data_IF_416657673044
#
_entry.id   IF_416657673044
#
_cell.length_a   1.000
_cell.length_b   1.000
_cell.length_c   1.000
_cell.angle_alpha   90.00
_cell.angle_beta   90.00
_cell.angle_gamma   90.00
#
_symmetry.space_group_name_H-M   'P 1'
#
loop_
_entity.id
_entity.type
_entity.pdbx_description
1 polymer ?
#
# COMPACT_ATOMS: atom_id res chain seq x y z
N UNK A 1 32.04 41.95 -23.42
CA UNK A 1 31.26 41.17 -23.03
C UNK A 1 31.31 40.10 -21.64
N UNK A 2 32.19 38.90 -22.57
CA UNK A 2 32.42 38.42 -21.62
C UNK A 2 33.16 38.38 -20.04
N UNK A 3 33.88 38.88 -20.07
CA UNK A 3 34.61 39.39 -18.31
C UNK A 3 33.77 40.38 -17.67
N UNK A 4 32.60 40.95 -18.16
CA UNK A 4 31.31 41.41 -17.37
C UNK A 4 30.44 40.74 -16.59
N UNK A 5 30.22 39.40 -17.77
CA UNK A 5 29.53 38.30 -17.55
C UNK A 5 29.98 37.83 -15.70
N UNK A 6 31.47 37.25 -16.28
CA UNK A 6 32.06 36.61 -15.14
C UNK A 6 32.22 37.23 -14.00
N UNK A 7 32.39 38.25 -13.75
CA UNK A 7 32.26 38.78 -12.21
C UNK A 7 31.07 39.43 -12.10
N UNK A 8 29.79 39.07 -12.42
CA UNK A 8 28.74 39.36 -12.18
C UNK A 8 28.25 37.94 -11.61
N UNK A 9 28.40 36.94 -12.07
CA UNK A 9 28.18 35.97 -11.49
C UNK A 9 29.04 35.33 -9.71
N UNK A 10 30.10 36.19 -9.82
CA UNK A 10 31.17 35.98 -8.84
C UNK A 10 30.49 37.02 -7.47
N UNK A 11 29.57 38.17 -8.07
CA UNK A 11 28.80 39.04 -6.80
C UNK A 11 27.84 38.67 -6.42
N UNK A 12 26.54 37.26 -7.54
CA UNK A 12 25.77 36.93 -7.41
C UNK A 12 25.56 35.91 -5.90
N UNK A 13 27.02 34.74 -6.52
CA UNK A 13 27.32 33.90 -5.42
C UNK A 13 28.22 34.28 -4.24
N UNK A 14 28.68 35.34 -4.11
CA UNK A 14 28.68 36.28 -2.71
C UNK A 14 27.61 36.92 -2.36
N UNK A 15 26.22 37.13 -2.72
CA UNK A 15 25.06 37.84 -2.31
C UNK A 15 24.63 37.06 -1.97
N UNK A 16 24.27 35.27 -2.34
CA UNK A 16 23.83 34.03 -1.87
C UNK A 16 24.35 33.37 -0.75
N UNK A 17 25.75 33.42 -0.81
CA UNK A 17 26.43 33.04 0.40
C UNK A 17 26.01 33.97 1.65
N UNK A 18 26.02 35.10 1.56
CA UNK A 18 26.16 36.03 2.52
C UNK A 18 24.34 36.18 3.16
N UNK A 19 23.82 36.14 2.45
CA UNK A 19 21.71 35.24 2.43
C UNK A 19 21.90 34.24 3.14
N UNK A 20 22.56 33.33 2.77
CA UNK A 20 22.32 31.85 3.44
C UNK A 20 23.09 31.97 4.61
N UNK A 21 24.47 32.56 4.82
CA UNK A 21 24.76 32.70 6.48
C UNK A 21 24.20 33.33 7.41
N UNK A 22 23.33 34.56 6.36
CA UNK A 22 22.85 35.02 7.66
C UNK A 22 21.29 34.81 8.20
N UNK A 23 20.43 33.77 7.04
CA UNK A 23 19.25 32.69 7.32
C UNK A 23 20.14 32.24 8.26
N UNK A 24 21.14 30.65 8.10
CA UNK A 24 21.30 30.27 8.83
C UNK A 24 22.08 30.68 10.16
N UNK A 25 22.71 32.19 10.51
CA UNK A 25 22.36 33.04 11.87
C UNK A 25 21.37 32.80 12.41
N UNK A 26 19.98 33.45 11.56
CA UNK A 26 19.15 33.79 11.74
C UNK A 26 18.35 32.87 12.42
N UNK A 27 18.09 31.64 11.88
CA UNK A 27 17.70 30.17 12.04
C UNK A 27 18.78 29.48 13.40
N UNK A 28 19.85 29.89 13.41
CA UNK A 28 20.48 29.09 14.63
C UNK A 28 20.62 29.95 15.92
N UNK A 29 20.24 31.50 15.87
CA UNK A 29 19.80 32.26 16.88
C UNK A 29 18.64 32.25 17.33
N UNK A 30 17.94 31.28 17.12
CA UNK A 30 16.07 31.07 17.03
C UNK A 30 16.38 30.67 18.53
N UNK A 31 16.63 31.63 19.48
CA UNK A 31 16.44 31.29 20.83
C UNK A 31 15.64 29.98 20.94
N UNK A 32 15.85 28.96 22.09
CA UNK A 32 15.40 27.91 22.74
C UNK A 32 14.53 28.40 23.46
N UNK A 33 13.22 28.00 23.67
CA UNK A 33 12.27 29.05 24.57
C UNK A 33 11.87 27.83 25.40
N UNK A 34 11.55 27.82 26.66
CA UNK A 34 10.82 27.28 27.87
C UNK A 34 9.32 27.57 27.93
N UNK A 35 7.93 26.40 27.13
CA UNK A 35 7.07 27.23 27.08
C UNK A 35 6.28 25.87 28.30
N UNK A 36 5.11 26.47 29.07
CA UNK A 36 4.16 25.60 28.89
C UNK A 36 2.94 25.94 29.23
N UNK A 37 1.94 25.49 28.00
CA UNK A 37 0.53 25.35 27.91
C UNK A 37 -0.52 24.57 28.73
N UNK A 38 -1.64 24.56 28.93
CA UNK A 38 -2.71 23.51 29.25
C UNK A 38 -3.88 23.50 28.36
N UNK A 39 -4.64 22.05 27.97
CA UNK A 39 -6.35 22.27 27.33
C UNK A 39 -6.97 21.59 28.32
N UNK A 40 -8.35 21.98 28.07
CA UNK A 40 -9.15 20.64 28.31
C UNK A 40 -9.42 19.87 27.07
N UNK A 41 -8.78 18.94 27.06
CA UNK A 41 -9.16 17.91 25.66
C UNK A 41 -10.61 17.16 25.99
N UNK A 42 -10.94 16.51 26.84
CA UNK A 42 -12.71 16.32 27.11
C UNK A 42 -13.02 16.69 28.29
N UNK A 43 -14.44 17.00 28.28
CA UNK A 43 -15.61 17.21 29.70
C UNK A 43 -16.60 16.26 29.07
N UNK A 44 -17.43 15.42 29.77
CA UNK A 44 -18.01 14.56 29.58
C UNK A 44 -18.79 14.43 30.85
N UNK A 45 -19.97 15.03 30.78
CA UNK A 45 -20.84 14.53 31.43
C UNK A 45 -21.35 12.77 32.00
N UNK A 46 -21.13 12.80 33.25
CA UNK A 46 -21.40 11.07 33.52
C UNK A 46 -22.79 10.25 33.34
N UNK A 47 -23.67 11.39 34.00
CA UNK A 47 -25.14 11.52 33.33
C UNK A 47 -25.82 12.51 33.22
N UNK A 48 -26.66 12.67 31.87
CA UNK A 48 -27.24 14.15 31.85
C UNK A 48 -28.30 14.41 32.80
N UNK A 49 -28.76 15.43 33.59
CA UNK A 49 -29.76 15.77 33.85
C UNK A 49 -30.55 16.91 33.02
N UNK A 50 -31.04 16.33 31.85
CA UNK A 50 -31.71 16.76 30.82
C UNK A 50 -32.73 16.24 30.10
N UNK A 51 -33.53 14.40 30.37
CA UNK A 51 -34.29 14.42 30.25
C UNK A 51 -34.98 13.22 30.51
N UNK A 52 -36.00 13.88 31.59
CA UNK A 52 -37.96 13.16 32.12
C UNK A 52 -37.42 11.94 32.83
N UNK A 53 -36.65 11.34 33.08
CA UNK A 53 -36.42 9.68 33.20
C UNK A 53 -35.80 8.95 34.35
N UNK A 54 -35.19 9.52 34.88
CA UNK A 54 -33.81 8.99 35.47
C UNK A 54 -34.04 9.59 37.30
N UNK A 55 -35.39 9.42 37.77
CA UNK A 55 -35.51 10.22 39.08
C UNK A 55 -34.80 9.03 40.18
N UNK A 56 -34.71 7.95 39.78
CA UNK A 56 -33.79 6.20 40.72
C UNK A 56 -32.28 6.19 40.21
N UNK A 57 -31.60 6.98 39.66
CA UNK A 57 -30.27 7.23 39.33
C UNK A 57 -29.35 7.93 40.36
N UNK A 58 -28.94 7.20 41.25
CA UNK A 58 -27.94 7.57 42.57
C UNK A 58 -26.59 7.54 41.86
N UNK A 59 -25.33 8.97 41.21
CA UNK A 59 -24.24 8.40 41.37
C UNK A 59 -23.86 8.35 42.61
N UNK A 60 -22.86 7.33 42.66
CA UNK A 60 -21.94 7.66 44.25
C UNK A 60 -20.35 7.51 44.29
N UNK A 61 -19.41 7.96 44.87
CA UNK A 61 -18.02 8.25 44.63
C UNK A 61 -17.87 7.56 46.53
N UNK A 62 -17.57 5.85 46.41
CA UNK A 62 -17.57 5.99 48.07
C UNK A 62 -19.15 6.30 48.99
N UNK A 63 -18.69 7.00 49.87
CA UNK A 63 -20.16 7.38 50.44
C UNK A 63 -21.12 8.85 50.38
N UNK A 64 -19.92 9.79 49.03
CA UNK A 64 -20.48 10.76 48.53
C UNK A 64 -21.14 10.58 47.26
N UNK A 65 -22.67 11.25 47.45
CA UNK A 65 -23.86 10.72 46.61
C UNK A 65 -23.32 12.38 45.15
N UNK A 66 -23.32 11.76 44.07
CA UNK A 66 -22.73 12.85 43.26
C UNK A 66 -23.61 14.01 42.47
N UNK A 67 -23.78 15.16 42.26
CA UNK A 67 -25.34 15.38 41.52
C UNK A 67 -25.33 15.70 40.17
N UNK A 68 -23.87 15.78 39.89
CA UNK A 68 -23.67 16.73 38.25
C UNK A 68 -21.93 15.95 38.26
N UNK A 69 -21.76 14.96 37.97
CA UNK A 69 -20.57 14.42 38.02
C UNK A 69 -20.06 14.11 36.48
N UNK A 70 -19.01 14.27 36.54
CA UNK A 70 -17.92 14.85 35.10
C UNK A 70 -16.79 14.55 34.86
N UNK A 71 -16.09 13.70 33.92
CA UNK A 71 -14.94 13.54 33.80
C UNK A 71 -14.16 14.21 32.63
N UNK A 72 -13.25 14.83 33.61
CA UNK A 72 -12.70 16.13 32.69
C UNK A 72 -11.07 16.01 32.47
N UNK A 73 -10.50 15.91 31.00
CA UNK A 73 -9.52 15.27 30.77
C UNK A 73 -8.61 16.81 30.75
N UNK A 74 -7.65 16.77 31.40
CA UNK A 74 -6.78 18.02 31.60
C UNK A 74 -5.17 17.57 30.57
N UNK A 75 -4.91 18.04 29.53
CA UNK A 75 -3.51 18.50 29.14
C UNK A 75 -2.65 19.30 29.92
N UNK A 76 -1.99 19.15 30.05
CA UNK A 76 -0.66 20.44 30.48
C UNK A 76 1.09 19.43 29.43
N UNK A 77 1.07 20.61 28.76
CA UNK A 77 2.56 20.40 27.57
C UNK A 77 3.29 21.49 27.49
N UNK A 78 4.58 21.29 26.83
CA UNK A 78 5.31 22.14 26.20
C UNK A 78 5.32 22.19 24.72
N UNK A 79 4.93 23.50 24.63
CA UNK A 79 4.56 23.59 23.24
C UNK A 79 6.14 24.41 22.74
N UNK A 80 6.81 24.73 23.36
CA UNK A 80 8.53 25.35 22.98
C UNK A 80 9.48 24.81 23.27
N UNK A 81 10.28 25.13 22.65
CA UNK A 81 11.73 24.78 21.77
C UNK A 81 13.05 24.15 22.65
N UNK A 82 12.47 24.36 23.94
CA UNK A 82 13.42 23.61 25.21
C UNK A 82 12.67 22.93 25.85
N UNK A 83 13.38 21.88 26.44
CA UNK A 83 12.64 21.28 27.71
C UNK A 83 12.54 21.96 29.02
N UNK A 84 11.79 21.49 29.71
CA UNK A 84 10.88 21.98 31.03
C UNK A 84 11.68 20.72 32.27
N UNK A 85 12.55 21.15 32.37
CA UNK A 85 13.18 20.15 33.39
C UNK A 85 12.52 20.26 34.74
N UNK A 86 12.51 19.60 36.41
CA UNK A 86 12.11 19.45 37.46
C UNK A 86 12.73 20.51 38.14
N UNK A 87 13.81 21.20 37.77
CA UNK A 87 14.55 21.85 38.59
C UNK A 87 13.86 23.44 38.31
N UNK A 88 13.31 23.41 37.12
CA UNK A 88 12.82 24.94 36.44
C UNK A 88 11.71 25.14 37.00
N UNK A 89 10.71 24.77 38.06
CA UNK A 89 9.99 24.82 39.08
C UNK A 89 9.99 25.47 40.31
N UNK A 90 9.58 26.47 40.34
CA UNK A 90 9.82 26.77 41.86
C UNK A 90 9.22 25.80 42.97
N UNK A 91 7.92 25.92 42.76
CA UNK A 91 6.56 24.85 43.37
C UNK A 91 5.54 24.32 42.43
N UNK A 92 5.12 23.08 43.00
CA UNK A 92 4.18 22.50 42.25
C UNK A 92 2.92 23.67 41.05
N UNK A 93 2.62 23.07 40.21
CA UNK A 93 1.61 23.58 39.07
C UNK A 93 0.17 23.17 40.34
N UNK A 94 -0.46 24.56 40.33
CA UNK A 94 -1.72 24.46 40.68
C UNK A 94 -2.83 24.76 39.78
N UNK A 95 -3.86 23.93 39.77
CA UNK A 95 -4.88 23.29 38.88
C UNK A 95 -6.19 24.06 39.64
N UNK A 96 -6.28 25.02 39.21
CA UNK A 96 -7.96 26.11 39.70
C UNK A 96 -8.98 24.91 38.88
N UNK A 97 -10.34 24.66 39.38
CA UNK A 97 -11.66 24.91 38.62
C UNK A 97 -12.09 26.27 38.75
N UNK A 98 -13.09 26.55 37.70
CA UNK A 98 -13.61 27.74 37.34
C UNK A 98 -15.55 26.96 37.57
N UNK A 99 -16.34 28.01 37.56
CA UNK A 99 -18.13 27.37 36.90
C UNK A 99 -18.62 26.73 38.12
N UNK A 100 -17.76 26.28 39.59
CA UNK A 100 -18.46 26.12 41.01
C UNK A 100 -18.32 24.65 41.26
N UNK A 101 -17.67 24.02 40.33
CA UNK A 101 -17.40 22.29 40.21
C UNK A 101 -16.37 22.19 41.44
N UNK A 102 -16.79 21.41 41.81
CA UNK A 102 -15.62 20.57 43.09
C UNK A 102 -14.68 19.23 42.30
N UNK A 103 -13.86 19.23 43.09
CA UNK A 103 -12.90 17.93 42.43
C UNK A 103 -13.15 16.89 43.40
N UNK A 104 -14.16 15.56 43.08
CA UNK A 104 -13.90 14.14 43.60
C UNK A 104 -13.08 13.14 44.07
N UNK A 105 -12.42 12.77 42.44
CA UNK A 105 -10.92 12.49 42.68
C UNK A 105 -10.17 12.48 41.48
N UNK A 106 -9.07 12.37 41.77
CA UNK A 106 -8.01 12.25 40.29
C UNK A 106 -7.84 11.06 39.93
N UNK A 107 -8.22 10.27 38.97
CA UNK A 107 -8.62 9.20 38.37
C UNK A 107 -6.93 8.35 37.68
N UNK A 108 -5.83 9.58 37.11
CA UNK A 108 -5.04 9.25 36.83
C UNK A 108 -4.81 10.10 36.22
N UNK A 109 -2.90 10.06 36.26
CA UNK A 109 -2.48 10.86 35.15
C UNK A 109 -1.52 10.01 34.77
N UNK A 110 -0.99 10.65 33.61
CA UNK A 110 -0.13 9.78 32.46
C UNK A 110 0.64 10.75 31.53
N UNK A 111 2.14 10.41 31.00
CA UNK A 111 2.80 11.28 30.15
C UNK A 111 2.67 10.44 28.96
N UNK A 112 3.00 11.38 27.58
CA UNK A 112 2.96 11.06 26.31
C UNK A 112 4.17 11.94 25.70
N UNK A 113 4.23 11.12 24.38
CA UNK A 113 3.98 10.21 23.74
C UNK A 113 4.93 9.17 24.28
N UNK A 114 6.15 9.51 24.98
CA UNK A 114 7.13 8.59 25.36
C UNK A 114 6.76 7.43 26.28
N UNK A 115 6.96 6.09 26.13
CA UNK A 115 7.02 4.84 26.98
C UNK A 115 7.69 4.90 28.20
N UNK A 116 6.89 4.57 29.23
CA UNK A 116 8.31 4.28 30.26
C UNK A 116 8.46 5.65 31.43
N UNK A 117 8.04 6.78 31.29
CA UNK A 117 7.79 7.90 32.40
C UNK A 117 6.98 7.79 33.35
N UNK A 118 7.84 7.90 34.49
CA UNK A 118 6.98 7.99 35.30
C UNK A 118 6.02 8.85 35.49
N UNK A 119 4.61 9.23 35.74
CA UNK A 119 3.82 10.18 35.83
C UNK A 119 4.28 11.47 37.42
N UNK A 120 3.76 12.49 37.01
CA UNK A 120 4.03 13.18 38.04
C UNK A 120 2.91 12.61 39.27
N UNK A 121 3.49 13.39 40.00
CA UNK A 121 2.48 13.05 41.88
C UNK A 121 1.00 13.82 41.61
N UNK A 122 0.04 13.59 41.82
CA UNK A 122 -0.98 14.87 41.98
C UNK A 122 -1.60 14.72 43.04
N UNK A 123 -1.76 15.81 44.24
CA UNK A 123 -2.80 15.61 45.52
C UNK A 123 -3.93 16.76 45.39
N UNK A 124 -4.43 16.78 46.43
CA UNK A 124 -5.97 17.45 46.07
C UNK A 124 -5.56 18.25 47.00
N UNK A 125 -5.70 19.63 47.29
CA UNK A 125 -4.93 20.46 48.45
C UNK A 125 -6.63 20.95 48.94
N UNK A 126 -6.24 21.21 50.59
CA UNK A 126 -7.92 21.39 51.41
C UNK A 126 -8.61 22.81 50.82
N UNK A 127 -8.03 23.64 49.61
CA UNK A 127 -8.66 24.79 48.89
C UNK A 127 -9.46 23.89 47.60
N UNK A 128 -9.24 22.54 47.13
CA UNK A 128 -9.81 22.34 46.23
C UNK A 128 -8.91 22.64 44.54
N UNK A 129 -7.67 22.86 45.04
CA UNK A 129 -6.49 23.09 43.85
C UNK A 129 -6.21 21.98 43.67
N UNK A 130 -5.68 21.17 42.66
CA UNK A 130 -4.80 19.68 42.35
C UNK A 130 -3.09 20.60 42.15
N UNK A 131 -2.51 19.99 43.02
CA UNK A 131 -0.74 20.13 42.76
C UNK A 131 -0.60 19.17 42.05
N UNK A 132 0.42 19.44 41.34
CA UNK A 132 1.64 18.35 40.21
C UNK A 132 2.45 18.98 40.40
N UNK A 133 3.45 17.51 41.31
CA UNK A 133 4.39 17.74 40.94
C UNK A 133 5.21 18.22 40.09
N UNK A 134 6.49 19.06 40.30
CA UNK A 134 7.66 19.00 38.74
C UNK A 134 8.02 18.37 38.70
N UNK A 135 8.46 17.83 37.23
CA UNK A 135 8.65 17.09 36.19
C UNK A 135 9.32 17.23 34.91
N UNK A 136 10.07 16.53 34.25
CA UNK A 136 10.42 16.98 33.43
C UNK A 136 9.38 16.98 31.55
N UNK A 137 9.25 17.75 31.13
CA UNK A 137 8.69 18.07 29.19
C UNK A 137 9.31 17.83 28.71
N UNK A 138 10.11 17.42 27.83
CA UNK A 138 10.46 17.65 26.12
C UNK A 138 9.44 18.46 25.31
N UNK A 139 10.36 18.92 24.21
CA UNK A 139 9.02 19.58 23.57
C UNK A 139 8.06 18.73 22.99
N UNK A 140 6.76 18.80 22.68
CA UNK A 140 5.97 18.34 22.28
C UNK A 140 5.53 17.01 23.41
N UNK A 141 6.49 17.01 24.35
CA UNK A 141 5.71 16.18 25.78
C UNK A 141 4.27 16.48 26.03
N UNK A 142 3.52 15.67 27.00
CA UNK A 142 2.67 16.64 27.85
C UNK A 142 2.21 15.37 28.62
N UNK A 143 1.48 16.24 29.70
CA UNK A 143 0.92 15.26 30.70
C UNK A 143 -0.32 15.14 30.68
N UNK A 144 -0.99 14.14 30.74
CA UNK A 144 -2.77 14.18 30.68
C UNK A 144 -2.99 13.67 32.41
N UNK A 145 -3.98 14.54 32.94
CA UNK A 145 -4.79 14.29 34.03
C UNK A 145 -6.44 13.85 34.13
N UNK A 146 -6.83 13.05 34.22
CA UNK A 146 -8.01 12.64 34.04
C UNK A 146 -8.77 12.50 35.92
N UNK A 147 -9.40 14.12 35.47
CA UNK A 147 -10.31 14.46 37.03
C UNK A 147 -11.85 13.80 36.80
N UNK A 148 -12.48 13.49 38.18
CA UNK A 148 -13.49 13.18 38.15
C UNK A 148 -14.22 14.75 39.41
N UNK A 149 -15.07 14.68 38.27
CA UNK A 149 -15.83 15.99 39.48
C UNK A 149 -17.10 15.93 39.82
N UNK A 150 -17.09 16.75 40.29
CA UNK A 150 -18.85 17.17 40.81
C UNK A 150 -19.39 18.54 40.69
N UNK A 151 -20.68 19.10 39.79
CA UNK A 151 -20.91 20.75 39.98
C UNK A 151 -20.69 21.01 38.51
N UNK A 152 -21.27 22.40 38.31
CA UNK A 152 -21.13 23.08 37.05
C UNK A 152 -19.45 23.27 36.64
N UNK A 153 -19.21 23.08 35.62
CA UNK A 153 -17.83 23.13 35.06
C UNK A 153 -17.74 24.18 34.03
N UNK A 154 -17.07 25.25 33.85
CA UNK A 154 -16.64 26.43 32.60
C UNK A 154 -15.58 26.62 32.33
N UNK A 155 -14.04 25.98 33.44
CA UNK A 155 -12.90 26.25 32.88
C UNK A 155 -11.92 24.96 33.45
N UNK A 156 -10.61 25.54 33.09
CA UNK A 156 -9.58 25.29 34.84
C UNK A 156 -8.72 26.49 34.38
N UNK A 157 -7.89 26.69 35.60
CA UNK A 157 -6.61 27.55 35.51
C UNK A 157 -5.36 27.02 35.60
N UNK A 158 -4.40 26.84 35.22
CA UNK A 158 -3.27 26.32 35.56
C UNK A 158 -2.25 27.40 35.99
N UNK A 159 -1.40 27.71 36.89
CA UNK A 159 -0.70 28.53 38.00
C UNK A 159 0.49 28.06 38.14
N UNK A 160 1.97 28.33 38.01
CA UNK A 160 3.05 27.91 38.52
C UNK A 160 3.91 29.15 38.24
N UNK A 161 5.35 28.86 38.77
CA UNK A 161 6.49 29.81 38.60
C UNK A 161 7.53 29.14 38.02
N UNK A 162 8.01 29.10 37.28
CA UNK A 162 8.84 28.49 36.11
C UNK A 162 9.67 29.54 35.59
N UNK A 163 11.51 29.13 36.07
CA UNK A 163 12.74 29.35 34.73
C UNK A 163 12.60 29.48 33.96
N UNK A 164 12.33 30.68 32.97
CA UNK A 164 12.27 31.39 31.68
C UNK A 164 10.90 30.88 30.93
N UNK A 165 9.84 30.89 32.03
CA UNK A 165 8.29 30.96 31.16
C UNK A 165 7.96 31.54 32.01
N UNK A 166 7.03 32.97 30.99
CA UNK A 166 6.68 34.01 31.27
C UNK A 166 5.36 33.95 31.58
N UNK A 167 4.48 32.85 30.94
CA UNK A 167 2.79 32.60 32.05
C UNK A 167 2.99 30.83 31.25
N UNK A 168 1.89 30.12 31.45
CA UNK A 168 1.16 29.44 31.70
C UNK A 168 -0.46 30.02 30.51
N UNK A 169 0.02 29.04 29.13
CA UNK A 169 -1.39 29.58 28.40
C UNK A 169 -2.13 29.08 28.42
N UNK A 170 -3.27 29.14 28.44
CA UNK A 170 -4.52 27.99 27.79
C UNK A 170 -4.53 28.00 26.28
N UNK A 171 -4.39 26.87 26.00
CA UNK A 171 -4.40 26.53 24.75
C UNK A 171 -5.80 26.37 23.37
N UNK A 172 -5.77 27.21 22.52
CA UNK A 172 -6.71 26.87 21.84
C UNK A 172 -6.92 26.19 21.06
N UNK A 173 -8.35 25.26 21.04
CA UNK A 173 -8.17 23.83 19.96
C UNK A 173 -7.27 23.37 18.58
N UNK A 174 -6.57 22.40 18.57
CA UNK A 174 -5.70 22.47 17.42
C UNK A 174 -5.21 23.31 16.81
N UNK A 175 -4.63 24.51 16.82
CA UNK A 175 -3.66 24.93 16.58
C UNK A 175 -2.32 24.19 15.72
N UNK A 176 -2.81 24.05 14.22
CA UNK A 176 -1.46 23.80 13.25
C UNK A 176 -0.53 24.79 13.66
N UNK A 177 0.95 24.24 13.46
CA UNK A 177 1.96 25.12 13.86
C UNK A 177 1.77 26.97 12.87
N UNK A 178 1.95 27.86 13.96
CA UNK A 178 2.10 29.32 13.72
C UNK A 178 2.58 29.30 12.33
N UNK A 179 2.58 29.71 11.45
CA UNK A 179 2.77 29.97 9.73
C UNK A 179 2.97 31.48 10.31
N UNK A 180 4.40 31.74 10.87
CA UNK A 180 4.89 32.84 11.00
C UNK A 180 4.42 33.58 9.72
N UNK A 181 3.47 34.68 10.09
CA UNK A 181 2.88 36.02 9.29
C UNK A 181 4.18 36.96 8.79
N UNK A 182 4.45 36.56 7.37
CA UNK A 182 6.27 37.60 7.59
C UNK A 182 5.36 38.96 6.94
N UNK A 183 5.18 39.94 8.25
CA UNK A 183 5.20 41.11 7.92
C UNK A 183 6.14 41.83 7.14
N UNK A 184 6.14 41.70 5.81
CA UNK A 184 7.34 42.58 4.56
C UNK A 184 7.64 44.19 5.26
N UNK A 185 8.58 44.23 5.60
CA UNK A 185 9.59 45.59 5.60
C UNK A 185 9.71 45.73 4.82
N UNK A 186 9.97 47.34 4.13
CA UNK A 186 10.73 47.81 3.15
C UNK A 186 12.02 47.09 2.26
N UNK A 187 12.73 46.64 3.39
CA UNK A 187 13.57 45.91 3.11
C UNK A 187 13.46 44.51 2.89
N UNK A 188 11.93 43.94 3.29
CA UNK A 188 12.06 42.56 2.36
C UNK A 188 10.99 42.63 0.85
N UNK A 189 10.75 43.98 0.86
CA UNK A 189 9.76 44.24 -0.61
C UNK A 189 11.53 44.24 -1.67
N UNK A 190 12.62 45.37 -1.16
CA UNK A 190 13.42 45.17 -2.08
C UNK A 190 14.38 43.71 -2.48
N UNK A 191 14.45 42.96 -0.72
CA UNK A 191 15.04 42.09 -1.44
C UNK A 191 14.19 40.30 -1.92
N UNK A 192 12.48 40.74 -2.03
CA UNK A 192 11.53 40.13 -3.02
C UNK A 192 11.81 40.69 -4.38
N UNK A 193 11.90 41.68 -4.69
CA UNK A 193 12.44 42.25 -6.09
C UNK A 193 13.89 42.30 -6.48
N UNK A 194 14.63 42.18 -5.92
CA UNK A 194 15.95 41.74 -5.98
C UNK A 194 16.16 40.25 -6.08
N UNK A 195 15.56 39.10 -5.39
CA UNK A 195 15.57 37.91 -5.41
C UNK A 195 14.30 37.80 -7.22
N UNK A 196 13.34 38.83 -7.12
CA UNK A 196 12.53 37.79 -8.50
C UNK A 196 13.59 38.67 -9.71
N UNK A 197 14.03 39.45 -9.53
CA UNK A 197 14.71 39.90 -10.64
C UNK A 197 15.87 39.16 -11.00
N UNK A 198 16.84 38.48 -10.17
CA UNK A 198 17.59 37.37 -9.72
C UNK A 198 17.35 35.78 -10.51
N UNK A 199 15.70 35.60 -9.84
CA UNK A 199 14.98 35.01 -10.60
C UNK A 199 14.29 34.71 -12.30
N UNK A 200 14.15 36.00 -12.33
CA UNK A 200 13.80 36.18 -13.87
C UNK A 200 14.84 35.85 -14.99
N UNK A 201 16.11 36.64 -14.19
CA UNK A 201 17.17 36.38 -14.86
C UNK A 201 18.19 35.48 -15.24
N UNK A 202 17.87 34.70 -14.07
CA UNK A 202 18.25 32.75 -14.04
C UNK A 202 17.26 31.97 -15.31
N UNK A 203 15.77 32.59 -15.04
CA UNK A 203 15.07 32.17 -15.76
C UNK A 203 14.89 32.12 -17.17
N UNK A 204 15.48 33.66 -17.72
CA UNK A 204 16.18 34.11 -18.74
C UNK A 204 16.71 33.26 -19.23
N UNK A 205 18.14 32.92 -18.16
CA UNK A 205 19.16 32.66 -18.58
C UNK A 205 19.12 30.95 -18.39
N UNK A 206 18.27 30.72 -17.96
CA UNK A 206 18.12 28.95 -17.84
C UNK A 206 17.19 28.65 -19.20
N UNK A 207 16.31 29.10 -19.77
CA UNK A 207 15.67 28.83 -20.74
C UNK A 207 16.25 29.56 -22.15
N UNK A 208 17.59 30.36 -22.11
CA UNK A 208 18.28 31.10 -23.21
C UNK A 208 19.58 29.92 -23.28
N UNK A 209 19.94 29.32 -22.70
CA UNK A 209 21.45 28.44 -21.96
C UNK A 209 20.99 27.21 -22.02
N UNK A 210 19.60 26.75 -21.69
CA UNK A 210 19.03 25.43 -21.38
C UNK A 210 17.07 25.54 -21.67
N UNK A 211 17.26 25.58 -23.63
CA UNK A 211 16.00 25.40 -24.36
C UNK A 211 14.98 24.04 -23.51
N UNK A 212 13.99 24.21 -23.03
CA UNK A 212 13.06 23.14 -22.15
C UNK A 212 13.96 21.77 -22.78
N UNK A 213 14.88 20.66 -21.71
CA UNK A 213 15.23 19.73 -21.80
C UNK A 213 14.26 19.33 -20.46
N UNK A 214 13.10 19.09 -20.80
CA UNK A 214 12.23 17.92 -20.21
C UNK A 214 12.08 18.21 -18.74
N UNK A 215 10.38 18.63 -18.51
CA UNK A 215 10.02 17.96 -17.21
C UNK A 215 9.97 16.73 -17.09
N UNK A 216 10.20 16.07 -15.96
CA UNK A 216 10.43 14.36 -16.25
C UNK A 216 9.58 13.73 -16.78
N UNK A 217 9.36 13.38 -17.93
CA UNK A 217 8.56 12.80 -18.71
C UNK A 217 8.18 11.54 -18.04
N UNK A 218 6.84 11.28 -17.28
CA UNK A 218 6.15 10.22 -17.13
C UNK A 218 7.21 8.92 -17.77
N UNK A 219 7.67 8.29 -17.13
CA UNK A 219 8.61 7.18 -17.47
C UNK A 219 8.50 6.58 -18.84
N UNK A 220 9.12 6.24 -20.12
CA UNK A 220 8.39 6.03 -20.81
C UNK A 220 7.49 5.00 -20.94
N UNK A 221 6.06 5.10 -21.10
CA UNK A 221 5.14 4.24 -21.42
C UNK A 221 5.26 3.88 -22.66
N UNK A 222 5.97 2.55 -22.98
CA UNK A 222 6.05 1.73 -24.58
C UNK A 222 5.19 1.22 -24.45
N UNK A 223 4.54 1.03 -25.76
CA UNK A 223 3.54 0.62 -26.24
C UNK A 223 4.08 -0.20 -27.82
N UNK A 224 3.71 -2.02 -27.91
CA UNK A 224 3.90 -2.88 -28.92
C UNK A 224 2.72 -3.40 -29.17
N UNK A 225 2.57 -3.50 -30.40
CA UNK A 225 1.46 -4.05 -30.46
C UNK A 225 2.26 -5.89 -31.05
N UNK A 226 1.84 -6.88 -30.32
CA UNK A 226 1.90 -8.42 -30.42
C UNK A 226 0.85 -9.26 -30.60
N UNK A 227 1.46 -10.69 -31.37
CA UNK A 227 0.42 -11.15 -31.64
C UNK A 227 0.52 -13.00 -30.69
N UNK A 228 -0.76 -14.10 -30.62
CA UNK A 228 -0.58 -14.55 -29.88
C UNK A 228 0.85 -15.45 -30.43
N UNK A 229 1.54 -16.11 -30.10
CA UNK A 229 2.80 -16.75 -30.95
C UNK A 229 4.17 -16.00 -30.67
N UNK A 230 3.92 -14.71 -30.44
CA UNK A 230 5.16 -13.96 -30.18
C UNK A 230 5.74 -14.15 -29.20
N UNK A 231 7.42 -14.33 -28.97
CA UNK A 231 8.15 -13.60 -28.46
C UNK A 231 8.65 -12.46 -27.90
N UNK A 232 8.91 -11.87 -26.93
CA UNK A 232 9.48 -10.95 -26.07
C UNK A 232 10.53 -10.82 -25.57
N UNK A 233 11.19 -9.83 -25.79
CA UNK A 233 12.72 -10.15 -25.10
C UNK A 233 13.33 -8.87 -25.47
N UNK A 234 14.65 -8.09 -25.40
CA UNK A 234 14.90 -7.09 -25.52
C UNK A 234 15.39 -6.75 -26.77
N UNK A 235 14.45 -5.27 -27.23
CA UNK A 235 14.27 -4.64 -28.52
C UNK A 235 13.55 -5.30 -29.22
N UNK A 236 12.45 -6.31 -29.20
CA UNK A 236 11.82 -7.11 -29.54
C UNK A 236 10.59 -7.64 -28.84
N UNK A 237 9.06 -6.72 -29.49
CA UNK A 237 9.14 -6.93 -31.48
C UNK A 237 9.64 -5.16 -31.79
N UNK A 238 10.46 -4.39 -31.21
CA UNK A 238 10.84 -2.89 -31.23
C UNK A 238 11.91 -2.70 -30.24
N UNK A 239 12.12 -1.46 -30.40
CA UNK A 239 13.43 -0.81 -29.77
C UNK A 239 13.03 -0.24 -28.32
N UNK A 240 13.20 -0.60 -27.02
CA UNK A 240 12.86 -0.67 -26.14
C UNK A 240 11.47 -2.00 -24.88
N UNK A 241 11.71 -2.79 -25.98
CA UNK A 241 10.73 -3.72 -25.58
C UNK A 241 11.74 -4.78 -24.68
N UNK A 242 11.05 -5.61 -23.75
CA UNK A 242 11.85 -6.70 -23.01
C UNK A 242 12.69 -5.66 -21.94
N UNK A 243 12.72 -3.98 -22.06
CA UNK A 243 13.03 -3.71 -21.06
C UNK A 243 12.53 -2.63 -20.31
N UNK A 244 12.56 -2.93 -19.04
CA UNK A 244 11.92 -1.23 -18.29
C UNK A 244 13.75 -0.39 -18.20
N UNK A 245 13.78 0.78 -18.71
CA UNK A 245 14.67 1.20 -18.62
C UNK A 245 14.75 2.26 -16.91
N UNK A 246 13.57 2.82 -16.55
CA UNK A 246 13.90 3.42 -15.51
C UNK A 246 12.80 3.12 -14.50
N UNK A 247 12.63 3.39 -13.12
CA UNK A 247 11.94 2.91 -12.11
C UNK A 247 10.65 3.75 -12.50
N UNK A 248 9.90 2.65 -12.02
CA UNK A 248 8.41 2.70 -12.41
C UNK A 248 8.16 2.97 -13.55
N UNK A 249 8.45 2.66 -14.86
CA UNK A 249 8.35 2.42 -16.64
C UNK A 249 7.37 1.60 -16.32
N UNK A 250 6.38 1.44 -17.34
CA UNK A 250 5.69 0.55 -17.68
C UNK A 250 5.55 0.13 -19.61
N UNK A 251 5.53 -1.23 -19.89
CA UNK A 251 6.17 -1.16 -20.79
C UNK A 251 4.56 -1.86 -21.24
N UNK A 252 3.68 -1.66 -22.29
CA UNK A 252 2.52 -2.20 -22.86
C UNK A 252 2.25 -2.72 -23.76
N UNK A 253 2.04 -4.08 -23.92
CA UNK A 253 1.55 -5.06 -25.06
C UNK A 253 -0.01 -4.94 -25.73
N UNK A 254 -0.16 -4.81 -26.66
CA UNK A 254 -1.25 -5.15 -26.66
C UNK A 254 -1.66 -6.08 -27.93
N UNK A 255 -2.48 -7.21 -27.92
CA UNK A 255 -2.96 -8.46 -28.63
C UNK A 255 -4.47 -8.41 -28.91
N UNK A 256 -4.93 -9.06 -30.09
CA UNK A 256 -6.63 -9.09 -29.84
C UNK A 256 -6.69 -10.26 -30.00
N UNK A 257 -7.56 -11.44 -29.45
CA UNK A 257 -8.11 -12.37 -28.75
C UNK A 257 -9.90 -12.33 -29.25
N UNK A 258 -9.75 -13.45 -29.24
CA UNK A 258 -11.63 -14.69 -29.50
C UNK A 258 -11.68 -14.29 -28.14
N UNK A 259 -13.41 -14.28 -27.63
CA UNK A 259 -13.98 -14.87 -26.50
C UNK A 259 -13.76 -16.36 -26.11
N UNK A 260 -14.04 -17.03 -25.11
CA UNK A 260 -13.41 -17.87 -24.71
C UNK A 260 -11.66 -18.88 -25.12
N UNK A 261 -11.21 -17.87 -25.59
CA UNK A 261 -9.96 -17.99 -26.08
C UNK A 261 -8.77 -18.42 -25.00
N UNK A 262 -7.85 -19.09 -24.43
CA UNK A 262 -6.45 -19.38 -23.71
C UNK A 262 -5.62 -19.08 -24.51
N UNK A 263 -4.92 -17.93 -23.73
CA UNK A 263 -3.71 -17.69 -23.65
C UNK A 263 -2.67 -18.35 -22.09
N UNK A 264 -1.22 -18.42 -22.49
CA UNK A 264 -0.64 -18.45 -21.67
C UNK A 264 0.63 -17.60 -21.52
N UNK A 265 1.46 -17.27 -20.76
CA UNK A 265 3.22 -16.29 -20.56
C UNK A 265 3.61 -16.96 -20.21
N UNK A 266 4.52 -17.53 -21.03
CA UNK A 266 5.16 -18.50 -21.01
C UNK A 266 6.55 -17.49 -20.52
N UNK A 267 7.08 -17.49 -19.60
CA UNK A 267 8.63 -16.72 -18.73
C UNK A 267 9.71 -17.20 -19.58
N UNK A 268 10.64 -16.51 -20.38
CA UNK A 268 11.78 -16.83 -21.10
C UNK A 268 12.93 -16.52 -20.23
N UNK A 269 12.61 -15.27 -19.72
CA UNK A 269 14.03 -14.82 -19.13
C UNK A 269 13.53 -13.71 -18.11
N UNK A 270 14.12 -13.77 -16.99
CA UNK A 270 14.16 -12.67 -15.82
C UNK A 270 15.47 -12.98 -14.73
N UNK A 271 15.97 -11.73 -14.73
CA UNK A 271 17.32 -11.54 -13.56
C UNK A 271 16.61 -11.41 -12.61
N UNK A 272 17.13 -12.32 -11.36
CA UNK A 272 15.79 -12.75 -10.52
C UNK A 272 16.14 -11.69 -9.32
N UNK A 273 17.09 -10.50 -9.79
CA UNK A 273 17.07 -9.09 -8.79
C UNK A 273 15.69 -8.23 -8.68
N UNK A 274 13.98 -8.36 -9.55
CA UNK A 274 13.41 -7.74 -9.49
C UNK A 274 11.90 -7.93 -9.02
N UNK A 275 11.07 -6.88 -8.79
CA UNK A 275 9.48 -7.41 -8.51
C UNK A 275 9.34 -6.15 -9.85
N UNK A 276 8.29 -6.90 -10.64
CA UNK A 276 7.85 -6.36 -11.90
C UNK A 276 6.30 -7.14 -11.62
N UNK A 277 5.72 -6.27 -11.48
CA UNK A 277 4.34 -6.42 -11.96
C UNK A 277 3.58 -6.84 -13.10
N UNK A 278 2.50 -7.56 -13.43
CA UNK A 278 1.83 -7.79 -14.92
C UNK A 278 0.60 -7.73 -14.37
N UNK A 279 -0.03 -7.21 -15.28
CA UNK A 279 -1.57 -7.00 -15.22
C UNK A 279 -2.15 -7.01 -16.70
N UNK A 280 -2.61 -7.96 -16.99
CA UNK A 280 -3.68 -8.35 -18.43
C UNK A 280 -5.33 -7.43 -17.82
N UNK A 281 -5.42 -6.59 -18.94
CA UNK A 281 -6.59 -6.16 -19.08
C UNK A 281 -7.18 -6.58 -20.25
N UNK A 282 -8.78 -7.02 -19.94
CA UNK A 282 -9.69 -6.85 -21.05
C UNK A 282 -9.73 -5.43 -21.92
N UNK A 283 -10.37 -6.06 -23.11
CA UNK A 283 -11.64 -4.64 -24.02
C UNK A 283 -11.75 -3.81 -22.81
N UNK A 284 -11.84 -2.37 -23.33
CA UNK A 284 -12.11 -1.31 -21.85
C UNK A 284 -11.54 -1.32 -20.48
N UNK A 285 -10.31 -1.77 -20.57
CA UNK A 285 -8.89 -1.70 -19.13
C UNK A 285 -9.41 -2.30 -17.99
N UNK A 286 -10.27 -3.28 -18.28
CA UNK A 286 -10.56 -3.82 -17.08
C UNK A 286 -9.47 -4.78 -16.85
N UNK A 287 -9.19 -5.17 -15.61
CA UNK A 287 -8.62 -6.94 -15.47
C UNK A 287 -9.67 -8.08 -15.92
N UNK A 288 -8.58 -8.72 -16.86
CA UNK A 288 -8.86 -10.24 -16.79
C UNK A 288 -9.24 -10.66 -15.14
N UNK A 289 -10.56 -11.40 -14.84
CA UNK A 289 -10.72 -12.48 -13.76
C UNK A 289 -9.57 -13.51 -13.77
N UNK A 290 -9.60 -13.59 -12.98
CA UNK A 290 -8.60 -15.23 -12.48
C UNK A 290 -7.50 -15.05 -13.16
N UNK A 291 -6.47 -13.59 -13.48
CA UNK A 291 -5.60 -13.48 -14.06
C UNK A 291 -4.92 -13.08 -12.28
N UNK A 292 -3.87 -13.97 -11.94
CA UNK A 292 -2.91 -13.32 -10.69
C UNK A 292 -1.94 -13.17 -11.45
N UNK A 293 -1.54 -11.55 -11.54
CA UNK A 293 -0.70 -10.63 -11.87
C UNK A 293 -0.10 -10.22 -10.67
N UNK A 294 -0.34 -10.55 -9.44
CA UNK A 294 0.57 -10.09 -8.34
C UNK A 294 1.85 -11.44 -7.97
N UNK A 295 2.64 -10.75 -8.28
CA UNK A 295 3.96 -11.99 -8.54
C UNK A 295 5.17 -10.95 -8.03
N UNK A 296 5.09 -11.24 -6.60
CA UNK A 296 6.14 -10.59 -5.88
C UNK A 296 7.78 -10.67 -6.17
N UNK A 297 8.31 -12.04 -6.98
CA UNK A 297 9.34 -12.69 -7.52
C UNK A 297 9.09 -13.34 -8.62
N UNK A 298 9.54 -12.74 -10.15
CA UNK A 298 10.18 -13.38 -11.12
C UNK A 298 8.29 -14.39 -11.30
N UNK A 299 7.59 -14.11 -12.37
CA UNK A 299 6.30 -14.68 -12.83
C UNK A 299 6.10 -16.04 -11.85
N UNK A 300 5.80 -16.54 -11.36
CA UNK A 300 5.49 -18.25 -10.66
C UNK A 300 3.99 -18.80 -11.14
N UNK A 301 5.02 -19.45 -12.40
CA UNK A 301 3.49 -20.31 -13.33
C UNK A 301 2.13 -19.87 -13.33
N UNK A 302 2.03 -18.66 -14.04
CA UNK A 302 0.62 -18.11 -13.94
C UNK A 302 -0.34 -19.65 -15.10
N UNK A 303 -1.32 -20.00 -14.79
CA UNK A 303 -2.24 -20.92 -15.56
C UNK A 303 -2.06 -19.96 -16.50
N UNK A 304 -2.80 -20.96 -17.73
CA UNK A 304 -3.45 -20.99 -18.93
C UNK A 304 -4.94 -20.43 -18.65
N UNK A 305 -5.31 -18.94 -19.12
CA UNK A 305 -6.24 -17.84 -19.19
C UNK A 305 -7.23 -17.80 -19.73
N UNK A 306 -8.30 -18.62 -19.70
CA UNK A 306 -9.78 -18.29 -20.29
C UNK A 306 -9.76 -16.72 -20.59
N UNK A 307 -10.45 -16.33 -21.96
CA UNK A 307 -10.41 -14.62 -22.22
C UNK A 307 -11.66 -14.59 -22.13
N UNK A 308 -12.56 -13.43 -20.79
CA UNK A 308 -14.10 -13.39 -21.34
C UNK A 308 -15.09 -12.79 -22.39
N UNK A 309 -14.03 -12.24 -23.11
CA UNK A 309 -14.45 -11.09 -24.40
C UNK A 309 -13.47 -11.48 -25.58
N UNK A 310 -14.25 -11.13 -26.75
CA UNK A 310 -13.95 -10.38 -28.22
C UNK A 310 -13.15 -8.92 -28.20
N UNK A 311 -11.91 -8.95 -28.34
CA UNK A 311 -11.20 -7.67 -29.06
C UNK A 311 -9.94 -7.35 -28.47
N UNK A 312 -9.31 -6.12 -28.29
CA UNK A 312 -7.95 -5.76 -27.95
C UNK A 312 -7.78 -6.10 -26.37
N UNK A 313 -6.71 -6.88 -25.80
CA UNK A 313 -6.11 -7.41 -24.66
C UNK A 313 -4.77 -6.27 -24.44
N UNK A 314 -4.78 -5.76 -23.33
CA UNK A 314 -3.31 -4.90 -22.87
C UNK A 314 -2.96 -5.63 -21.92
N UNK A 315 -1.25 -6.55 -21.74
CA UNK A 315 -0.54 -6.61 -21.05
C UNK A 315 0.31 -5.72 -20.74
N UNK A 316 0.14 -4.98 -19.20
CA UNK A 316 1.40 -4.48 -18.55
C UNK A 316 2.08 -5.14 -17.70
N UNK A 317 3.64 -4.75 -18.23
CA UNK A 317 4.74 -4.95 -17.03
C UNK A 317 5.50 -3.95 -16.56
N UNK A 318 5.72 -3.68 -15.32
CA UNK A 318 5.88 -3.19 -14.47
C UNK A 318 4.62 -1.87 -13.67
N UNK A 319 5.38 -1.01 -13.07
CA UNK A 319 4.81 0.11 -12.45
C UNK A 319 3.55 -0.61 -11.07
N UNK A 320 4.82 -1.42 -10.55
CA UNK A 320 3.92 -1.92 -8.88
C UNK A 320 3.94 -0.59 -7.88
N UNK A 321 3.47 -1.02 -6.58
CA UNK A 321 3.29 -0.24 -5.69
C UNK A 321 5.02 -0.06 -4.63
N UNK A 322 5.78 -0.45 -5.72
CA UNK A 322 7.04 -0.85 -4.70
C UNK A 322 7.99 -0.19 -6.12
N UNK A 323 7.68 0.79 -7.03
CA UNK A 323 8.25 1.12 -7.73
C UNK A 323 9.25 -0.29 -9.09
N UNK A 324 8.93 -0.91 -10.23
CA UNK A 324 9.66 -1.67 -10.26
C UNK A 324 11.06 -1.52 -10.68
N UNK A 325 12.15 -1.56 -10.66
CA UNK A 325 13.35 -1.55 -10.89
C UNK A 325 14.07 -1.32 -12.17
N UNK A 326 15.00 -0.87 -12.87
CA UNK A 326 15.04 -0.97 -14.09
C UNK A 326 15.80 -2.37 -14.34
N UNK A 327 15.68 -3.07 -15.28
CA UNK A 327 16.34 -4.10 -15.96
C UNK A 327 15.21 -5.09 -17.04
N UNK A 328 15.89 -5.71 -17.44
CA UNK A 328 15.71 -6.89 -18.82
C UNK A 328 14.40 -8.09 -18.34
N UNK A 329 13.35 -8.15 -19.22
CA UNK A 329 12.28 -9.49 -19.15
C UNK A 329 11.99 -10.09 -20.40
N UNK A 330 11.98 -11.47 -20.89
CA UNK A 330 11.91 -11.92 -21.83
C UNK A 330 10.41 -13.00 -21.44
N UNK A 331 9.71 -13.20 -22.67
CA UNK A 331 8.42 -13.86 -22.31
C UNK A 331 7.51 -14.35 -23.34
N UNK A 332 7.13 -15.12 -23.66
CA UNK A 332 6.55 -16.13 -25.03
C UNK A 332 5.00 -15.80 -25.01
N UNK A 333 4.28 -15.41 -25.52
CA UNK A 333 3.23 -15.30 -25.73
C UNK A 333 2.06 -16.36 -26.04
N UNK A 334 1.62 -17.54 -25.74
CA UNK A 334 0.97 -19.21 -26.13
C UNK A 334 0.08 -18.49 -26.58
N UNK A 335 -0.56 -19.33 -27.39
CA UNK A 335 -2.59 -19.69 -27.41
C UNK A 335 -2.10 -20.51 -26.82
N UNK A 336 -3.34 -20.86 -25.77
CA UNK A 336 -2.70 -22.61 -25.31
C UNK A 336 -4.51 -23.21 -25.21
N UNK A 337 -4.75 -23.78 -26.69
CA UNK A 337 -6.22 -24.23 -26.78
C UNK A 337 -6.55 -25.38 -25.65
N UNK A 338 -7.92 -25.74 -25.38
CA UNK A 338 -8.31 -27.35 -25.33
C UNK A 338 -8.76 -27.34 -26.48
N UNK A 339 -8.18 -28.60 -27.15
CA UNK A 339 -8.83 -29.18 -28.26
C UNK A 339 -10.15 -30.61 -27.94
N UNK A 340 -11.32 -30.34 -28.72
CA UNK A 340 -12.64 -31.20 -27.91
C UNK A 340 -12.49 -32.09 -28.79
N UNK A 341 -12.31 -33.37 -28.66
CA UNK A 341 -12.83 -34.41 -29.35
C UNK A 341 -14.15 -35.90 -28.67
N UNK A 342 -15.02 -35.56 -29.74
CA UNK A 342 -15.59 -36.86 -29.30
C UNK A 342 -15.59 -37.89 -30.28
N UNK A 343 -15.05 -39.38 -29.45
CA UNK A 343 -14.55 -40.83 -29.63
C UNK A 343 -15.54 -41.49 -29.10
N UNK A 344 -15.80 -42.90 -30.01
CA UNK A 344 -16.17 -44.13 -29.46
C UNK A 344 -15.14 -44.63 -28.80
N UNK A 345 -13.80 -44.39 -28.63
CA UNK A 345 -12.36 -45.15 -27.88
C UNK A 345 -12.12 -46.26 -29.08
N UNK A 346 -12.76 -46.64 -30.19
CA UNK A 346 -12.45 -47.91 -30.60
C UNK A 346 -11.32 -48.27 -31.69
N UNK A 347 -10.64 -46.82 -31.68
CA UNK A 347 -9.23 -46.91 -32.60
C UNK A 347 -8.56 -45.92 -31.87
N UNK A 348 -6.98 -46.44 -32.43
CA UNK A 348 -5.76 -45.49 -31.84
C UNK A 348 -6.42 -43.62 -32.60
N UNK A 349 -5.60 -42.51 -31.38
CA UNK A 349 -6.05 -41.86 -31.74
C UNK A 349 -4.62 -41.10 -31.94
N UNK A 350 -4.17 -40.04 -33.27
CA UNK A 350 -2.90 -38.81 -33.07
C UNK A 350 -3.28 -37.83 -32.16
N UNK A 351 -2.81 -37.62 -31.23
CA UNK A 351 -2.74 -35.86 -30.25
C UNK A 351 -1.79 -35.51 -30.22
N UNK A 352 -1.73 -34.00 -30.23
CA UNK A 352 -0.68 -33.07 -30.33
C UNK A 352 -1.08 -32.14 -28.84
N UNK A 353 -0.11 -32.06 -28.19
CA UNK A 353 -0.39 -30.98 -26.99
C UNK A 353 0.47 -29.57 -27.74
N UNK A 354 -0.32 -28.82 -28.85
CA UNK A 354 0.61 -28.19 -29.92
C UNK A 354 1.49 -26.77 -28.78
N UNK A 355 1.10 -26.81 -27.50
CA UNK A 355 1.60 -25.67 -27.06
C UNK A 355 1.79 -25.66 -25.58
N UNK A 356 2.45 -25.02 -25.18
CA UNK A 356 2.35 -25.32 -23.12
C UNK A 356 0.85 -25.28 -22.46
N UNK A 357 0.77 -25.70 -21.90
CA UNK A 357 -0.77 -25.65 -21.47
C UNK A 357 -1.88 -26.05 -22.07
N UNK A 358 -1.70 -26.07 -23.03
CA UNK A 358 -2.81 -27.01 -24.71
C UNK A 358 -3.01 -28.40 -23.57
N UNK A 359 -4.85 -28.58 -24.09
CA UNK A 359 -4.91 -29.80 -23.64
C UNK A 359 -6.02 -30.09 -24.60
N UNK A 360 -5.81 -31.60 -24.76
CA UNK A 360 -6.85 -32.48 -25.63
C UNK A 360 -7.76 -32.80 -24.76
N UNK A 361 -8.72 -32.91 -25.09
CA UNK A 361 -10.37 -33.16 -24.38
C UNK A 361 -10.61 -34.25 -25.08
N UNK A 362 -11.16 -35.85 -24.88
CA UNK A 362 -12.29 -36.56 -25.39
C UNK A 362 -12.96 -37.25 -24.63
N UNK A 363 -13.83 -36.42 -25.39
CA UNK A 363 -15.46 -37.00 -24.70
C UNK A 363 -15.96 -38.48 -24.99
N UNK A 364 -16.50 -39.37 -24.91
CA UNK A 364 -16.48 -40.56 -25.21
C UNK A 364 -17.87 -41.22 -23.99
N UNK A 365 -18.69 -42.10 -24.63
CA UNK A 365 -19.86 -42.38 -23.70
C UNK A 365 -19.71 -44.19 -23.61
N UNK A 366 -19.98 -44.15 -22.04
CA UNK A 366 -20.11 -45.96 -21.70
C UNK A 366 -21.23 -46.22 -21.03
N UNK A 367 -21.02 -47.70 -21.31
CA UNK A 367 -22.09 -48.34 -20.18
C UNK A 367 -21.52 -48.72 -19.32
N UNK A 368 -22.69 -48.93 -18.15
CA UNK A 368 -22.37 -49.89 -17.08
C UNK A 368 -21.76 -50.46 -17.03
N UNK A 369 -20.80 -51.30 -16.12
CA UNK A 369 -19.85 -52.38 -16.32
C UNK A 369 -18.82 -52.27 -17.06
N UNK A 370 -18.36 -51.19 -18.58
CA UNK A 370 -17.49 -51.13 -18.80
C UNK A 370 -16.43 -51.20 -18.58
N UNK A 371 -15.20 -51.61 -18.96
CA UNK A 371 -14.04 -52.05 -19.04
C UNK A 371 -12.97 -50.84 -20.11
N UNK A 372 -12.35 -49.78 -19.65
CA UNK A 372 -11.49 -49.05 -20.54
C UNK A 372 -10.10 -48.78 -20.01
N UNK A 373 -9.19 -49.57 -20.70
CA UNK A 373 -7.79 -49.27 -20.66
C UNK A 373 -7.15 -48.08 -21.78
N UNK A 374 -6.18 -47.16 -21.51
CA UNK A 374 -5.54 -46.38 -22.39
C UNK A 374 -4.57 -46.52 -22.74
N UNK A 375 -3.72 -46.77 -23.42
CA UNK A 375 -2.08 -47.06 -23.89
C UNK A 375 -1.88 -45.50 -24.39
N UNK A 376 -0.92 -44.89 -24.13
CA UNK A 376 -0.57 -43.46 -24.10
C UNK A 376 1.11 -43.64 -24.72
N UNK A 377 1.48 -43.45 -26.08
CA UNK A 377 2.89 -43.17 -26.77
C UNK A 377 2.73 -41.87 -26.91
N UNK A 378 3.78 -41.10 -25.88
CA UNK A 378 4.06 -39.90 -25.96
C UNK A 378 5.44 -40.13 -27.14
N UNK A 379 5.97 -38.69 -27.49
CA UNK A 379 6.65 -38.65 -28.05
C UNK A 379 8.17 -38.60 -27.36
N UNK A 380 9.24 -39.04 -27.32
CA UNK A 380 10.89 -38.86 -27.04
C UNK A 380 10.92 -37.88 -26.02
N UNK A 381 10.84 -37.55 -25.16
CA UNK A 381 11.11 -36.85 -24.02
C UNK A 381 9.80 -35.69 -23.45
N UNK A 382 8.65 -35.79 -24.20
CA UNK A 382 7.58 -35.55 -23.78
C UNK A 382 6.80 -36.21 -22.26
N UNK A 383 6.44 -35.17 -21.39
CA UNK A 383 5.95 -35.27 -20.21
C UNK A 383 4.61 -35.34 -20.22
N UNK A 384 3.60 -36.32 -20.34
CA UNK A 384 2.20 -36.20 -19.93
C UNK A 384 1.73 -35.93 -18.82
N UNK A 385 0.33 -35.46 -18.52
CA UNK A 385 -0.55 -35.11 -17.44
C UNK A 385 -1.85 -35.72 -18.07
N UNK A 386 -3.03 -36.36 -17.39
CA UNK A 386 -3.94 -36.86 -17.51
C UNK A 386 -5.08 -36.47 -16.33
N UNK A 387 -6.11 -36.22 -16.64
CA UNK A 387 -7.47 -36.77 -15.53
C UNK A 387 -8.94 -37.43 -16.86
N UNK A 388 -9.24 -38.31 -15.65
CA UNK A 388 -10.85 -38.84 -15.92
C UNK A 388 -11.89 -38.39 -15.40
N UNK A 389 -12.83 -37.73 -16.12
CA UNK A 389 -14.29 -37.36 -15.33
C UNK A 389 -15.08 -37.76 -15.65
N UNK A 390 -16.05 -38.09 -14.99
CA UNK A 390 -16.95 -38.93 -15.23
C UNK A 390 -18.54 -37.51 -15.44
N UNK A 391 -19.88 -38.10 -15.36
CA UNK A 391 -21.22 -37.31 -15.69
C UNK A 391 -21.13 -36.73 -14.17
N UNK A 392 -21.70 -35.14 -14.66
CA UNK A 392 -21.50 -34.39 -13.47
C UNK A 392 -20.14 -33.71 -12.76
N UNK A 393 -18.96 -33.78 -14.00
CA UNK A 393 -17.56 -34.02 -13.65
C UNK A 393 -17.04 -34.07 -12.43
N UNK A 394 -17.98 -35.18 -11.79
CA UNK A 394 -16.90 -36.28 -11.13
C UNK A 394 -15.41 -36.71 -11.32
N UNK A 395 -14.68 -36.10 -10.68
CA UNK A 395 -13.48 -36.92 -10.68
C UNK A 395 -13.11 -38.60 -10.83
N UNK A 396 -12.92 -39.32 -11.94
CA UNK A 396 -12.23 -40.32 -11.20
C UNK A 396 -11.18 -40.66 -10.85
N UNK A 397 -10.14 -40.57 -11.68
CA UNK A 397 -9.01 -40.22 -11.42
C UNK A 397 -7.95 -39.22 -12.40
N UNK A 398 -6.82 -38.93 -11.65
CA UNK A 398 -5.53 -37.78 -12.23
C UNK A 398 -4.41 -38.00 -11.92
N UNK A 399 -3.06 -38.13 -12.96
CA UNK A 399 -2.19 -38.01 -12.66
C UNK A 399 -0.84 -37.53 -13.52
N UNK A 400 0.30 -37.95 -13.38
CA UNK A 400 1.13 -37.83 -14.61
C UNK A 400 1.12 -39.27 -15.21
N UNK A 401 1.53 -39.50 -16.24
CA UNK A 401 1.94 -40.68 -17.21
C UNK A 401 3.19 -41.22 -16.52
N UNK A 402 3.44 -42.09 -15.91
CA UNK A 402 4.78 -42.58 -15.49
C UNK A 402 4.95 -43.74 -16.22
N UNK A 403 4.04 -44.01 -17.07
CA UNK A 403 4.47 -45.68 -17.71
C UNK A 403 3.22 -45.42 -18.85
N UNK A 404 3.47 -46.38 -19.78
CA UNK A 404 2.99 -46.30 -21.12
C UNK A 404 0.96 -46.34 -20.53
N UNK A 405 0.13 -46.28 -19.90
CA UNK A 405 -0.85 -47.25 -19.47
C UNK A 405 -1.55 -46.44 -18.89
N UNK A 406 -2.85 -46.12 -18.73
CA UNK A 406 -3.66 -45.09 -17.94
C UNK A 406 -4.74 -46.03 -18.28
N UNK A 407 -5.16 -46.76 -16.24
CA UNK A 407 -6.32 -47.44 -16.18
C UNK A 407 -5.85 -48.88 -16.00
N UNK A 408 -6.54 -50.27 -16.20
CA UNK A 408 -8.08 -50.20 -16.93
C UNK A 408 -8.75 -49.39 -15.57
N UNK A 409 -10.00 -48.69 -16.04
CA UNK A 409 -11.29 -48.48 -15.44
C UNK A 409 -12.34 -49.40 -15.73
N UNK A 410 -13.35 -49.69 -14.82
CA UNK A 410 -14.65 -50.13 -14.57
C UNK A 410 -15.13 -48.79 -14.65
N UNK A 411 -16.26 -48.87 -15.00
CA UNK A 411 -17.22 -47.57 -15.43
C UNK A 411 -18.28 -48.04 -14.37
N UNK A 412 -18.94 -47.51 -13.30
CA UNK A 412 -20.05 -48.46 -12.75
C UNK A 412 -21.23 -47.04 -12.54
N UNK A 413 -21.15 -45.64 -13.60
CA UNK A 413 -21.92 -45.48 -13.59
C UNK A 413 -21.91 -45.27 -15.51
N UNK A 414 -23.36 -45.08 -16.01
CA UNK A 414 -23.85 -45.01 -17.90
C UNK A 414 -23.36 -43.44 -17.66
N UNK A 415 -22.69 -43.07 -19.38
CA UNK A 415 -22.82 -41.38 -19.25
C UNK A 415 -21.92 -41.35 -20.19
N UNK A 416 -21.27 -40.24 -20.46
CA UNK A 416 -20.41 -39.45 -21.19
C UNK A 416 -19.37 -39.06 -19.91
N UNK A 417 -18.06 -39.59 -20.37
CA UNK A 417 -16.81 -39.53 -19.82
C UNK A 417 -15.87 -38.69 -20.15
N UNK A 418 -14.98 -37.75 -19.94
CA UNK A 418 -14.07 -36.48 -20.21
C UNK A 418 -12.89 -37.23 -19.87
N UNK A 419 -11.31 -38.13 -20.65
CA UNK A 419 -10.47 -38.19 -20.76
C UNK A 419 -9.96 -36.65 -21.12
N UNK A 420 -9.03 -36.10 -20.16
CA UNK A 420 -8.27 -34.65 -20.69
C UNK A 420 -6.58 -35.53 -20.97
N UNK A 421 -5.64 -35.28 -21.52
CA UNK A 421 -4.22 -34.92 -21.44
C UNK A 421 -3.92 -33.81 -21.68
N UNK A 422 -2.76 -33.43 -21.27
CA UNK A 422 -2.15 -32.09 -20.97
C UNK A 422 -0.31 -32.36 -21.06
N UNK A 423 0.37 -31.71 -21.66
CA UNK A 423 1.91 -31.52 -21.19
C UNK A 423 1.76 -31.55 -19.46
N UNK A 424 3.35 -31.87 -19.23
CA UNK A 424 3.39 -32.01 -18.09
C UNK A 424 4.21 -30.44 -17.59
N UNK A 425 3.79 -29.65 -16.78
CA UNK A 425 4.68 -28.12 -16.73
C UNK A 425 4.42 -27.44 -18.57
N UNK A 426 5.40 -27.38 -19.25
CA UNK A 426 5.35 -26.55 -20.22
C UNK A 426 5.88 -27.67 -21.60
N UNK A 427 5.80 -29.06 -21.59
CA UNK A 427 5.79 -29.71 -22.22
C UNK A 427 5.31 -29.31 -23.09
N UNK A 428 5.31 -29.66 -24.89
CA UNK A 428 4.67 -29.73 -25.64
C UNK A 428 5.03 -30.90 -26.92
N UNK A 429 4.31 -31.61 -27.54
CA UNK A 429 4.55 -32.03 -28.57
C UNK A 429 3.36 -33.76 -28.82
N UNK A 430 3.70 -34.02 -29.58
CA UNK A 430 2.70 -35.46 -30.10
C UNK A 430 2.25 -36.67 -29.24
N UNK A 431 1.34 -37.22 -29.37
CA UNK A 431 1.46 -38.96 -28.86
C UNK A 431 0.53 -39.78 -29.55
N UNK A 432 0.46 -40.95 -28.97
CA UNK A 432 -0.59 -41.91 -30.23
C UNK A 432 -1.50 -42.45 -28.70
N UNK A 433 -2.93 -42.01 -28.53
CA UNK A 433 -3.82 -42.36 -27.71
C UNK A 433 -4.46 -44.15 -28.20
N UNK A 434 -4.15 -45.01 -27.48
CA UNK A 434 -4.53 -46.12 -27.87
C UNK A 434 -5.58 -47.14 -26.80
N UNK A 435 -6.69 -46.62 -27.01
CA UNK A 435 -7.92 -47.34 -25.73
C UNK A 435 -8.36 -48.62 -26.33
N UNK A 436 -8.42 -49.38 -25.31
CA UNK A 436 -8.41 -50.84 -25.48
C UNK A 436 -10.12 -50.72 -24.64
N UNK A 437 -11.24 -51.02 -24.95
CA UNK A 437 -12.50 -51.43 -24.79
C UNK A 437 -13.06 -52.48 -24.61
N UNK A 438 -13.55 -53.25 -23.06
CA UNK A 438 -13.72 -54.28 -23.06
C UNK A 438 -15.40 -54.40 -22.72
N UNK A 439 -16.50 -54.35 -23.37
CA UNK A 439 -17.74 -54.76 -22.97
C UNK A 439 -18.03 -55.45 -21.49
N UNK A 440 -19.33 -54.70 -20.58
CA UNK A 440 -19.85 -55.56 -20.11
C UNK A 440 -20.18 -57.16 -20.07
N UNK A 441 -19.33 -57.99 -19.08
CA UNK A 441 -19.92 -59.63 -19.29
C UNK A 441 -21.07 -59.59 -18.96
#
# INVERSE_FOLDING_TARGET
>A
MELFFGWLGVVLSAIGIAVGARVAFVIHRRETTKRLGYRVVAHTPLVSQGAGSLELLTIRYGDRRLDDARLVVLQISNPGSAAVQPGDFQNDLRVSLEGGAHVVSVVGATIGPGQGANPPSVTLSEGGELKVSPLLLNPGDFVELQVLLDGVFTGVRVVGHLADVRSIEELSGREAPDRARISLSPYGILLGVLLLAILVTVIWLTTSLFPDEKRNPEPPHQKFSVALGDTIGQDTPGKGAGTIEESGAVDTYTFSAKTDQRIYIQRLDCDNSYSVQLQLLRPGGKPVPNFDGYVYSCFSGSNAVTLPETGQYTLRIGGGPVGGSPGTYGFKLWASPIERHTTPMQSPIEGDIEAPRSQDSYAFHVDEGEEIRFDVEPESGLGLRWSLRGPKETVVDDGVLFGPTIGPFTFDTKGEYTLTISGDGDDAGSYVLSPHRKPSG
#
